data_IF_035894142083
#
_entry.id   IF_035894142083
#
_cell.length_a   1.000
_cell.length_b   1.000
_cell.length_c   1.000
_cell.angle_alpha   90.00
_cell.angle_beta   90.00
_cell.angle_gamma   90.00
#
_symmetry.space_group_name_H-M   'P 1'
#
loop_
_entity.id
_entity.type
_entity.pdbx_description
1 polymer ?
#
# COMPACT_ATOMS: atom_id res chain seq x y z
N UNK A 1 13.78 3.98 -7.51
CA UNK A 1 13.97 2.88 -8.31
C UNK A 1 12.69 2.52 -8.37
N UNK A 2 11.63 1.90 -9.36
CA UNK A 2 10.38 1.65 -9.28
C UNK A 2 10.28 -0.13 -8.55
N UNK A 3 9.67 -0.22 -7.60
CA UNK A 3 9.36 -1.34 -6.96
C UNK A 3 7.36 -1.76 -7.09
N UNK A 4 7.60 -3.19 -7.31
CA UNK A 4 6.49 -4.02 -6.93
C UNK A 4 6.43 -5.01 -5.71
N UNK A 5 5.91 -5.26 -5.20
CA UNK A 5 5.28 -6.90 -4.19
C UNK A 5 4.18 -6.80 -4.15
N UNK A 6 3.60 -8.08 -4.86
CA UNK A 6 2.52 -8.51 -5.19
C UNK A 6 2.13 -9.90 -4.29
N UNK A 7 2.96 -10.60 -3.46
CA UNK A 7 2.73 -11.81 -2.84
C UNK A 7 2.87 -11.38 -1.60
N UNK A 8 1.59 -11.35 -0.43
CA UNK A 8 2.17 -11.16 0.78
C UNK A 8 1.61 -12.46 1.45
N UNK A 9 2.98 -12.91 2.35
CA UNK A 9 3.17 -13.86 2.96
C UNK A 9 2.25 -14.08 4.28
N UNK A 10 1.92 -13.20 4.56
CA UNK A 10 0.98 -13.45 6.08
C UNK A 10 -0.73 -13.65 5.66
N UNK A 11 -0.88 -14.33 3.69
CA UNK A 11 -1.69 -15.16 4.02
C UNK A 11 -1.85 -16.36 4.25
N UNK A 12 -0.25 -16.76 4.54
CA UNK A 12 -0.31 -17.97 5.32
C UNK A 12 0.20 -17.72 6.60
N UNK A 13 -0.49 -16.98 7.46
CA UNK A 13 0.12 -17.22 8.56
C UNK A 13 -0.93 -17.91 9.41
N UNK A 14 0.14 -18.98 10.44
CA UNK A 14 -0.48 -19.98 11.02
C UNK A 14 -0.82 -19.63 12.60
N UNK A 15 -0.47 -18.41 13.18
CA UNK A 15 -1.39 -17.46 14.10
C UNK A 15 -0.77 -16.01 14.17
N UNK A 16 -2.27 -15.66 14.64
CA UNK A 16 -2.03 -13.88 14.41
C UNK A 16 -2.59 -13.74 15.93
N UNK A 17 -1.95 -12.35 16.31
CA UNK A 17 -2.43 -12.30 17.57
C UNK A 17 -2.06 -10.66 18.12
N UNK A 18 -2.79 -10.11 18.44
CA UNK A 18 -2.81 -8.91 19.38
C UNK A 18 -3.17 -8.57 20.28
N UNK A 19 -2.54 -7.51 21.05
CA UNK A 19 -2.91 -7.10 22.26
C UNK A 19 -4.14 -7.06 22.86
N UNK A 20 -5.09 -6.53 22.10
CA UNK A 20 -6.62 -6.90 21.87
C UNK A 20 -7.57 -6.31 20.95
N UNK A 21 -8.58 -6.68 20.71
CA UNK A 21 -9.15 -6.46 19.48
C UNK A 21 -10.82 -6.50 19.62
N UNK A 22 -10.97 -5.59 19.01
CA UNK A 22 -12.74 -5.18 19.34
C UNK A 22 -13.49 -6.66 18.22
N UNK A 23 -14.65 -6.68 19.18
CA UNK A 23 -15.45 -7.76 18.17
C UNK A 23 -16.11 -7.83 16.79
N UNK A 24 -15.93 -6.31 16.06
CA UNK A 24 -16.05 -5.61 14.77
C UNK A 24 -14.70 -5.36 13.80
N UNK A 25 -13.70 -5.77 14.74
CA UNK A 25 -12.29 -5.45 14.14
C UNK A 25 -11.09 -6.43 14.35
N UNK A 26 -11.25 -7.84 13.99
CA UNK A 26 -9.99 -8.42 14.53
C UNK A 26 -9.25 -8.71 14.00
N UNK A 27 -7.83 -9.26 14.45
CA UNK A 27 -6.49 -8.87 14.07
C UNK A 27 -6.49 -9.42 12.32
N UNK A 28 -7.19 -10.56 12.37
CA UNK A 28 -6.94 -11.25 10.85
C UNK A 28 -8.10 -10.56 9.63
N UNK A 29 -8.47 -9.49 9.94
CA UNK A 29 -9.45 -8.81 9.13
C UNK A 29 -8.20 -8.06 8.38
N UNK A 30 -6.65 -7.40 9.16
CA UNK A 30 -5.90 -6.54 8.47
C UNK A 30 -4.78 -7.77 7.64
N UNK A 31 -5.26 -8.60 7.24
CA UNK A 31 -4.27 -9.56 6.11
C UNK A 31 -5.38 -9.33 4.92
N UNK A 32 -6.44 -9.36 4.96
CA UNK A 32 -7.19 -8.99 3.68
C UNK A 32 -7.27 -7.62 3.64
N UNK A 33 -7.10 -7.56 1.95
CA UNK A 33 -7.07 -6.18 1.39
C UNK A 33 -8.65 -5.67 0.90
N UNK A 34 -9.75 -5.87 1.97
CA UNK A 34 -10.88 -5.62 2.14
C UNK A 34 -11.36 -4.56 2.76
N UNK A 35 -11.02 -3.04 2.36
CA UNK A 35 -10.71 -1.94 3.23
C UNK A 35 -11.87 -1.62 4.51
N UNK A 36 -13.13 -2.48 4.26
CA UNK A 36 -14.30 -2.79 5.15
C UNK A 36 -13.77 -3.44 6.11
N UNK A 37 -12.61 -4.23 6.43
CA UNK A 37 -12.35 -5.43 7.25
C UNK A 37 -10.82 -4.63 7.72
N UNK A 38 -11.21 -4.55 9.51
CA UNK A 38 -9.54 -3.70 9.81
C UNK A 38 -9.58 -3.99 11.31
N UNK A 39 -8.54 -4.22 11.67
CA UNK A 39 -7.91 -4.54 12.99
C UNK A 39 -8.29 -3.08 13.69
N UNK A 40 -9.06 -3.37 14.81
CA UNK A 40 -8.85 -2.23 16.02
C UNK A 40 -9.25 -3.34 17.28
N UNK A 41 -8.56 -1.63 18.29
CA UNK A 41 -8.21 -1.84 19.61
C UNK A 41 -9.20 -2.13 20.29
N UNK A 42 -9.63 -3.04 21.15
CA UNK A 42 -10.63 -2.73 22.37
C UNK A 42 -10.13 -1.96 23.36
N UNK A 43 -11.44 -1.56 24.13
CA UNK A 43 -11.21 -1.13 25.72
C UNK A 43 -10.91 -2.38 26.71
N UNK A 44 -10.33 -2.18 28.26
CA UNK A 44 -9.50 -0.85 28.91
C UNK A 44 -8.63 -0.37 27.56
N UNK A 45 -8.05 1.10 26.90
CA UNK A 45 -7.00 0.75 25.88
C UNK A 45 -6.25 0.90 27.00
N UNK A 46 -5.06 0.51 25.94
CA UNK A 46 -3.34 0.61 26.57
C UNK A 46 -2.96 1.72 25.74
N UNK A 47 -1.56 2.21 26.16
CA UNK A 47 -0.91 3.08 25.72
C UNK A 47 0.09 2.33 24.80
N UNK A 48 -0.22 1.26 24.88
CA UNK A 48 1.07 0.32 23.88
C UNK A 48 -0.10 -0.73 23.09
N UNK A 49 -0.43 -1.16 21.79
CA UNK A 49 -0.92 -2.13 21.20
C UNK A 49 0.12 -2.90 20.14
N UNK A 50 0.08 -4.27 19.94
CA UNK A 50 0.69 -4.99 19.19
C UNK A 50 0.17 -5.93 18.36
N UNK A 51 0.34 -6.24 17.69
CA UNK A 51 0.00 -7.61 16.21
C UNK A 51 1.43 -8.28 16.14
N UNK A 52 0.96 -9.47 16.01
CA UNK A 52 2.09 -10.40 15.68
C UNK A 52 1.91 -11.76 15.07
N UNK A 53 2.27 -11.69 13.80
CA UNK A 53 1.86 -12.71 12.64
C UNK A 53 3.33 -13.73 12.74
N UNK A 54 2.70 -15.51 12.90
CA UNK A 54 3.69 -16.23 12.57
C UNK A 54 2.84 -16.77 11.16
N UNK A 55 4.36 -17.15 10.42
CA UNK A 55 4.45 -17.69 9.37
C UNK A 55 5.04 -18.66 8.33
N UNK A 56 5.13 -19.18 7.82
CA UNK A 56 6.33 -20.20 7.02
C UNK A 56 7.86 -19.26 6.72
N UNK A 57 8.64 -19.96 7.24
CA UNK A 57 9.78 -19.30 6.47
C UNK A 57 9.72 -18.24 5.10
N UNK A 58 9.91 -17.51 4.96
CA UNK A 58 9.93 -16.42 4.06
C UNK A 58 10.38 -15.30 3.79
N UNK A 59 11.39 -15.23 2.23
CA UNK A 59 12.37 -14.35 2.13
C UNK A 59 11.32 -12.90 1.60
N UNK A 60 11.40 -11.66 2.45
CA UNK A 60 10.58 -11.02 1.95
C UNK A 60 11.64 -9.47 1.79
N UNK A 61 11.03 -8.81 1.41
CA UNK A 61 11.76 -7.45 1.03
C UNK A 61 11.05 -5.96 0.75
N UNK A 62 9.67 -5.82 1.16
CA UNK A 62 8.64 -5.30 1.45
C UNK A 62 7.67 -5.50 2.84
N UNK A 63 8.05 -4.15 3.58
CA UNK A 63 6.50 -4.14 4.26
C UNK A 63 5.72 -3.08 4.29
N UNK A 64 4.52 -3.32 4.51
CA UNK A 64 3.54 -2.09 4.00
C UNK A 64 2.86 -1.99 4.90
N UNK A 65 2.30 -1.08 5.50
CA UNK A 65 0.89 -0.92 6.86
C UNK A 65 -0.14 0.43 5.76
N UNK A 66 -1.43 0.25 5.97
CA UNK A 66 -2.29 0.73 4.85
C UNK A 66 -3.48 1.16 5.86
N UNK A 67 -3.92 2.32 6.06
CA UNK A 67 -5.60 2.50 6.54
C UNK A 67 -4.79 2.59 8.13
N UNK A 68 -3.74 3.10 8.45
CA UNK A 68 -3.62 3.10 9.80
C UNK A 68 -4.02 4.45 10.15
N UNK A 69 -5.12 4.38 11.56
CA UNK A 69 -5.77 5.26 12.38
C UNK A 69 -5.31 5.58 13.75
N UNK A 70 -4.85 6.14 14.18
CA UNK A 70 -4.45 6.58 15.57
C UNK A 70 -5.21 7.56 16.56
N UNK A 71 -5.54 7.64 17.65
CA UNK A 71 -5.85 8.90 18.48
C UNK A 71 -5.31 9.85 18.28
N UNK A 72 -3.60 9.45 18.84
CA UNK A 72 -2.62 10.78 18.39
C UNK A 72 -1.73 10.36 17.07
N UNK A 73 -1.40 11.66 16.74
CA UNK A 73 -0.61 12.04 15.19
C UNK A 73 1.10 11.44 15.65
N UNK A 74 1.58 11.81 16.30
CA UNK A 74 3.26 11.24 16.91
C UNK A 74 3.22 9.79 17.85
N UNK A 75 2.04 9.15 17.21
CA UNK A 75 2.75 7.78 17.64
C UNK A 75 4.12 7.18 17.23
N UNK A 76 4.26 6.10 18.04
CA UNK A 76 5.77 5.32 17.79
C UNK A 76 5.22 4.36 17.15
N UNK A 77 6.01 3.80 16.16
CA UNK A 77 6.12 2.32 14.90
C UNK A 77 7.41 1.66 15.10
N UNK A 78 6.92 0.74 16.19
CA UNK A 78 7.79 -0.28 15.90
C UNK A 78 7.46 -1.81 15.14
N UNK A 79 8.51 -2.05 14.34
CA UNK A 79 8.64 -3.23 13.37
C UNK A 79 9.77 -4.32 13.57
N UNK A 80 9.36 -5.45 13.78
CA UNK A 80 10.35 -6.40 13.89
C UNK A 80 10.26 -7.29 13.30
N UNK A 81 11.14 -7.90 12.16
CA UNK A 81 10.61 -9.07 11.57
C UNK A 81 11.89 -9.84 12.50
N UNK A 82 11.31 -11.37 12.77
CA UNK A 82 12.57 -12.04 13.17
C UNK A 82 12.60 -13.39 12.79
N UNK A 83 13.63 -14.42 12.77
CA UNK A 83 13.74 -15.68 12.34
C UNK A 83 14.20 -16.28 13.56
N UNK A 84 13.12 -17.18 13.80
CA UNK A 84 13.09 -18.50 14.89
C UNK A 84 13.57 -17.13 16.54
N UNK A 85 12.40 -16.56 16.46
CA UNK A 85 13.04 -15.82 17.42
C UNK A 85 13.28 -14.69 18.15
N UNK A 86 14.61 -14.28 16.99
CA UNK A 86 15.45 -13.93 16.50
C UNK A 86 15.11 -12.26 15.82
N UNK A 87 15.56 -11.22 16.06
CA UNK A 87 15.12 -10.24 15.45
C UNK A 87 16.33 -9.74 14.36
N UNK A 88 15.84 -10.19 12.99
CA UNK A 88 16.70 -10.01 11.95
C UNK A 88 16.51 -8.37 11.08
N UNK A 89 15.48 -7.65 11.76
CA UNK A 89 15.35 -6.14 10.86
C UNK A 89 14.23 -5.84 12.13
N UNK A 90 14.67 -4.63 12.64
CA UNK A 90 14.39 -3.54 12.95
C UNK A 90 13.87 -1.97 12.31
N UNK A 91 12.61 -1.65 12.38
CA UNK A 91 12.24 -0.40 11.96
C UNK A 91 11.46 0.25 12.89
N UNK A 92 11.91 1.17 13.08
CA UNK A 92 11.86 2.06 14.62
C UNK A 92 11.55 3.33 13.83
N UNK A 93 9.97 4.22 14.13
CA UNK A 93 9.55 5.52 13.34
C UNK A 93 8.27 6.17 13.86
N UNK A 94 7.59 6.76 13.09
CA UNK A 94 6.66 7.23 13.95
C UNK A 94 5.38 7.75 13.00
N UNK A 95 4.05 6.90 13.60
CA UNK A 95 3.15 7.17 12.87
C UNK A 95 2.54 8.74 12.13
N UNK A 96 3.41 9.79 12.73
CA UNK A 96 3.09 11.07 12.55
C UNK A 96 2.83 11.24 10.44
N UNK A 97 1.98 11.76 10.16
CA UNK A 97 1.58 12.30 8.96
C UNK A 97 2.91 13.63 8.54
N UNK A 98 2.84 13.12 7.61
CA UNK A 98 3.95 14.19 6.34
C UNK A 98 3.25 15.81 6.52
N UNK A 99 3.52 16.66 7.37
CA UNK A 99 3.06 18.04 7.46
C UNK A 99 3.75 18.72 6.21
N UNK A 100 3.33 18.82 5.19
CA UNK A 100 4.12 19.83 4.39
C UNK A 100 3.57 21.36 4.99
N UNK A 101 4.97 21.87 4.58
CA UNK A 101 5.20 23.08 4.61
C UNK A 101 4.40 24.32 3.22
N UNK A 102 4.39 25.60 3.64
CA UNK A 102 3.53 26.15 2.73
C UNK A 102 4.40 26.09 1.13
N UNK A 103 3.60 25.24 0.13
CA UNK A 103 4.34 25.47 -0.83
C UNK A 103 4.68 24.22 -1.04
N UNK A 104 5.32 23.24 -0.55
CA UNK A 104 5.46 22.36 -0.21
C UNK A 104 5.15 20.75 -0.75
N UNK A 105 3.79 21.23 -1.01
CA UNK A 105 2.75 19.95 -1.35
C UNK A 105 2.34 20.38 -3.01
N UNK A 106 1.63 19.02 -3.84
CA UNK A 106 1.08 19.48 -4.86
C UNK A 106 -0.10 20.12 -4.86
N UNK A 107 0.21 21.36 -5.98
CA UNK A 107 -1.08 22.53 -6.21
C UNK A 107 -2.32 22.23 -6.26
N UNK A 108 -3.41 22.23 -5.69
CA UNK A 108 -4.58 21.67 -5.41
C UNK A 108 -4.82 20.11 -4.63
N UNK A 109 -4.00 19.97 -3.78
CA UNK A 109 -4.05 18.89 -3.18
C UNK A 109 -4.34 19.36 -1.26
N UNK A 110 -3.55 20.43 -1.04
CA UNK A 110 -3.94 20.68 0.16
C UNK A 110 -4.48 22.16 0.69
N UNK A 111 -5.61 22.36 1.19
CA UNK A 111 -5.42 23.71 1.89
C UNK A 111 -4.68 24.79 1.88
N UNK A 112 -4.90 25.74 1.25
CA UNK A 112 -4.20 26.74 1.83
C UNK A 112 -3.17 27.11 2.94
N UNK A 113 -2.41 26.53 3.24
CA UNK A 113 -1.13 26.91 4.48
C UNK A 113 -1.37 25.44 4.98
N UNK A 114 -0.88 24.33 4.05
CA UNK A 114 0.11 23.18 4.60
C UNK A 114 -0.70 22.43 5.47
N UNK A 115 -2.29 22.39 5.67
CA UNK A 115 -2.25 21.03 6.50
C UNK A 115 -3.77 20.02 5.41
N UNK A 116 -3.13 18.92 5.84
CA UNK A 116 -4.37 17.61 5.24
C UNK A 116 -5.62 18.51 5.84
N UNK A 117 -6.70 18.88 5.21
CA UNK A 117 -7.99 19.15 5.21
C UNK A 117 -8.03 17.88 6.33
N UNK A 118 -8.78 18.34 7.36
CA UNK A 118 -9.43 17.31 8.57
C UNK A 118 -10.68 16.69 7.92
N UNK A 119 -11.14 15.75 7.07
CA UNK A 119 -12.07 14.78 6.58
C UNK A 119 -12.09 14.27 4.87
N UNK A 120 -11.13 14.90 4.55
CA UNK A 120 -10.59 13.72 3.67
C UNK A 120 -9.61 12.80 3.75
N UNK A 121 -10.80 11.89 3.43
CA UNK A 121 -10.78 10.27 3.97
C UNK A 121 -10.25 9.60 2.72
N UNK A 122 -9.68 9.94 1.60
CA UNK A 122 -8.86 9.73 0.79
C UNK A 122 -7.10 9.59 0.74
N UNK A 123 -7.06 10.23 1.71
CA UNK A 123 -5.23 10.43 2.25
C UNK A 123 -5.52 9.48 3.48
N UNK A 124 -5.48 7.80 3.45
CA UNK A 124 -5.46 7.36 4.40
C UNK A 124 -4.29 6.93 4.77
N UNK A 125 -3.65 6.73 5.73
CA UNK A 125 -1.82 6.81 6.46
C UNK A 125 -1.82 5.61 6.12
N UNK A 126 -0.83 5.24 5.24
CA UNK A 126 0.16 4.57 4.74
C UNK A 126 1.73 4.54 5.21
N UNK A 127 2.45 3.42 5.12
CA UNK A 127 3.72 3.20 5.79
C UNK A 127 4.59 2.08 4.36
N UNK A 128 5.28 2.22 3.83
CA UNK A 128 5.82 1.15 2.98
C UNK A 128 7.34 1.11 3.55
N UNK A 129 7.77 0.33 3.36
CA UNK A 129 9.14 0.38 3.39
C UNK A 129 9.53 -0.92 2.91
N UNK A 130 10.85 -0.36 1.91
CA UNK A 130 11.48 -1.59 1.06
C UNK A 130 12.96 -1.15 1.72
N UNK A 131 13.62 -2.62 1.97
CA UNK A 131 15.14 -3.21 2.10
C UNK A 131 15.49 -4.37 1.27
N UNK A 132 16.51 -5.20 1.50
CA UNK A 132 17.21 -6.08 1.10
C UNK A 132 16.10 -7.04 1.79
N UNK A 133 16.37 -8.54 1.09
CA UNK A 133 15.79 -9.46 0.90
C UNK A 133 16.56 -10.25 2.22
N UNK A 134 15.19 -10.23 3.41
CA UNK A 134 15.51 -11.34 4.45
C UNK A 134 14.55 -11.95 4.35
N UNK A 135 15.39 -13.53 5.13
CA UNK A 135 14.26 -14.68 5.75
C UNK A 135 13.80 -14.36 7.06
N UNK A 136 12.32 -14.73 7.32
CA UNK A 136 11.88 -14.46 8.23
C UNK A 136 10.17 -15.37 8.79
N UNK A 137 10.01 -15.22 9.81
CA UNK A 137 8.95 -16.44 9.78
C UNK A 137 7.89 -16.04 10.96
N UNK A 138 8.67 -14.80 11.23
CA UNK A 138 7.78 -13.79 12.19
C UNK A 138 7.88 -12.43 12.30
N UNK A 139 6.68 -11.52 11.98
CA UNK A 139 6.63 -10.09 12.21
C UNK A 139 5.99 -9.64 13.50
N UNK A 140 6.47 -8.59 14.06
CA UNK A 140 6.05 -8.14 15.23
C UNK A 140 5.96 -6.93 15.25
N UNK A 141 4.94 -5.79 15.42
CA UNK A 141 4.17 -4.57 15.18
C UNK A 141 4.04 -4.04 16.48
N UNK A 142 4.13 -3.19 17.05
CA UNK A 142 3.96 -2.29 17.62
C UNK A 142 3.63 -0.83 17.55
N UNK A 143 2.68 -0.26 18.29
CA UNK A 143 2.25 0.97 18.03
C UNK A 143 1.76 1.61 19.28
N UNK A 144 3.16 2.63 19.95
CA UNK A 144 2.72 3.29 21.52
C UNK A 144 2.51 4.53 21.18
N UNK A 145 2.09 5.14 22.50
CA UNK A 145 1.52 6.70 22.75
C UNK A 145 0.28 6.79 22.02
N UNK A 146 -0.52 6.16 21.69
CA UNK A 146 -1.80 6.20 21.86
C UNK A 146 -2.95 5.13 22.35
N UNK A 147 -4.24 5.59 22.33
CA UNK A 147 -5.25 4.83 23.65
C UNK A 147 -5.82 3.90 22.36
N UNK A 148 -6.41 4.33 20.96
CA UNK A 148 -6.96 3.28 20.05
C UNK A 148 -5.70 3.02 19.01
N UNK A 149 -6.01 2.27 18.60
CA UNK A 149 -5.42 2.25 17.00
C UNK A 149 -6.14 0.57 16.40
N UNK A 150 -6.11 1.63 14.48
CA UNK A 150 -6.96 1.00 13.91
C UNK A 150 -5.85 0.80 12.25
N UNK A 151 -5.66 -0.78 12.24
CA UNK A 151 -4.99 -0.90 10.65
C UNK A 151 -6.05 -1.58 10.16
N UNK A 152 -5.87 -1.17 8.45
CA UNK A 152 -6.68 -1.57 7.73
C UNK A 152 -6.33 -2.90 6.79
N UNK A 153 -4.94 -2.53 6.79
CA UNK A 153 -3.95 -4.03 5.82
C UNK A 153 -2.93 -3.73 6.19
N UNK A 154 -2.10 -4.93 6.50
CA UNK A 154 -0.66 -5.39 6.33
C UNK A 154 -0.08 -6.09 5.29
N UNK A 155 0.72 -5.72 4.79
CA UNK A 155 1.54 -6.52 3.80
C UNK A 155 2.82 -6.58 4.07
N UNK A 156 3.35 -7.92 3.50
CA UNK A 156 4.79 -8.28 3.97
C UNK A 156 4.92 -9.35 3.17
N UNK A 157 6.28 -8.67 2.02
CA UNK A 157 6.47 -10.31 0.57
C UNK A 157 7.70 -9.38 0.33
N UNK A 158 7.92 -11.06 -0.96
CA UNK A 158 9.20 -10.65 -1.86
C UNK A 158 8.97 -9.20 -2.76
N UNK A 159 9.56 -8.51 -3.25
CA UNK A 159 9.53 -7.10 -3.62
C UNK A 159 10.48 -7.27 -5.25
N UNK A 160 9.73 -6.97 -5.78
CA UNK A 160 10.24 -7.22 -7.65
C UNK A 160 10.56 -5.51 -8.40
N UNK A 161 11.51 -5.61 -8.50
CA UNK A 161 12.07 -4.52 -9.47
C UNK A 161 12.60 -4.66 -11.09
N UNK A 162 12.74 -3.88 -11.64
CA UNK A 162 12.46 -3.90 -13.15
C UNK A 162 14.14 -3.95 -13.27
N UNK A 163 14.52 -5.27 -13.90
CA UNK A 163 16.17 -5.12 -14.21
C UNK A 163 16.35 -4.17 -14.66
N UNK A 164 18.35 -3.96 -14.57
CA UNK A 164 18.79 -3.23 -15.12
C UNK A 164 18.46 -2.69 -16.58
N UNK A 165 18.60 -1.88 -17.58
CA UNK A 165 18.52 -1.79 -18.53
C UNK A 165 16.82 -1.36 -18.98
N UNK A 166 16.02 -1.81 -18.08
CA UNK A 166 14.38 -1.38 -18.26
C UNK A 166 14.07 -0.38 -18.36
N UNK A 167 13.44 0.72 -19.22
CA UNK A 167 13.15 2.21 -18.91
C UNK A 167 11.76 1.84 -18.34
N UNK A 168 11.32 1.99 -17.35
CA UNK A 168 10.22 2.20 -16.64
C UNK A 168 9.68 3.96 -16.71
N UNK A 169 8.80 3.95 -16.91
CA UNK A 169 7.72 5.27 -16.29
C UNK A 169 6.69 4.92 -15.50
N UNK A 170 6.38 5.91 -14.99
CA UNK A 170 4.89 6.12 -14.24
C UNK A 170 4.03 7.64 -14.08
N UNK A 171 2.52 7.43 -14.51
CA UNK A 171 1.97 8.88 -14.10
C UNK A 171 1.11 8.30 -13.10
N UNK A 172 0.70 9.22 -12.73
CA UNK A 172 -0.34 9.00 -11.40
C UNK A 172 -1.43 10.15 -11.92
N UNK A 173 -2.70 9.34 -11.70
CA UNK A 173 -3.88 10.18 -12.47
C UNK A 173 -5.42 10.23 -11.00
N UNK A 174 -5.95 10.79 -11.09
CA UNK A 174 -7.29 10.48 -10.20
C UNK A 174 -8.35 10.10 -11.11
N UNK A 175 -9.01 9.29 -11.12
CA UNK A 175 -10.68 9.18 -11.28
C UNK A 175 -11.58 8.78 -10.26
N UNK A 176 -12.89 9.10 -11.21
CA UNK A 176 -13.99 9.52 -10.00
C UNK A 176 -14.53 8.30 -10.61
N UNK A 177 -15.52 7.47 -9.62
CA UNK A 177 -16.60 6.94 -10.11
C UNK A 177 -17.65 7.67 -9.91
N UNK A 178 -18.54 8.11 -10.81
CA UNK A 178 -19.75 8.71 -11.16
C UNK A 178 -20.81 7.78 -10.91
N UNK A 179 -21.35 7.80 -9.81
CA UNK A 179 -22.61 7.08 -9.03
C UNK A 179 -24.01 7.93 -9.73
N UNK A 180 -24.98 7.40 -10.67
CA UNK A 180 -25.73 7.95 -11.16
C UNK A 180 -25.69 8.91 -11.76
N UNK A 181 -26.13 9.44 -13.20
CA UNK A 181 -25.48 10.25 -14.17
C UNK A 181 -27.68 10.88 -14.77
N UNK A 182 -27.78 11.66 -13.81
CA UNK A 182 -29.39 11.72 -14.68
C UNK A 182 -29.12 13.05 -15.62
N UNK A 183 -29.62 12.85 -17.32
CA UNK A 183 -30.00 13.63 -17.69
C UNK A 183 -30.93 14.89 -17.45
N UNK A 184 -30.80 15.84 -17.33
CA UNK A 184 -32.19 16.64 -17.05
C UNK A 184 -32.37 16.78 -18.56
N UNK A 185 -33.88 17.63 -18.83
CA UNK A 185 -34.32 17.89 -20.19
C UNK A 185 -33.62 19.21 -20.81
N UNK A 186 -32.70 19.39 -19.87
CA UNK A 186 -31.88 20.72 -20.52
C UNK A 186 -30.69 20.41 -21.02
N UNK A 187 -30.31 18.78 -20.81
CA UNK A 187 -29.10 18.44 -21.65
C UNK A 187 -27.83 18.78 -20.20
N UNK A 188 -28.55 19.03 -19.39
CA UNK A 188 -26.91 19.11 -17.87
C UNK A 188 -27.14 17.74 -17.28
N UNK A 189 -26.15 17.37 -17.19
CA UNK A 189 -25.55 16.11 -16.93
C UNK A 189 -25.43 16.47 -14.72
N UNK A 190 -26.37 16.01 -14.29
CA UNK A 190 -26.00 16.20 -13.17
C UNK A 190 -25.64 14.81 -12.24
N UNK A 191 -24.37 14.76 -11.69
CA UNK A 191 -24.23 13.38 -10.76
C UNK A 191 -23.55 13.59 -10.10
N UNK A 192 -23.64 12.76 -8.81
CA UNK A 192 -22.80 12.99 -7.57
C UNK A 192 -22.12 11.83 -7.76
N UNK A 193 -20.40 12.68 -7.94
CA UNK A 193 -19.06 12.31 -7.71
C UNK A 193 -19.06 11.36 -6.91
N UNK A 194 -19.36 10.06 -6.55
CA UNK A 194 -19.42 9.26 -5.20
C UNK A 194 -18.08 9.08 -4.21
N UNK A 195 -17.02 8.84 -5.00
CA UNK A 195 -15.53 9.11 -5.05
C UNK A 195 -14.63 9.12 -5.91
N UNK A 196 -12.91 9.41 -5.42
CA UNK A 196 -12.08 9.61 -6.29
C UNK A 196 -11.14 8.60 -5.81
N UNK A 197 -10.35 8.04 -6.62
CA UNK A 197 -9.63 7.00 -6.32
C UNK A 197 -8.02 6.98 -7.39
N UNK A 198 -6.57 7.28 -7.00
CA UNK A 198 -5.89 7.29 -7.46
C UNK A 198 -5.49 6.12 -8.95
N UNK A 199 -5.16 6.31 -9.62
CA UNK A 199 -4.49 5.23 -10.68
C UNK A 199 -3.37 5.66 -11.05
N UNK A 200 -2.31 4.85 -11.10
CA UNK A 200 -0.95 4.59 -11.52
C UNK A 200 -0.93 4.23 -12.73
N UNK A 201 -0.86 4.75 -14.07
CA UNK A 201 -0.42 4.07 -15.34
C UNK A 201 1.07 3.99 -15.36
N UNK A 202 1.94 2.41 -15.22
CA UNK A 202 2.88 1.99 -15.66
C UNK A 202 3.15 1.61 -16.82
N UNK A 203 4.52 1.95 -17.30
CA UNK A 203 5.06 1.65 -18.88
C UNK A 203 6.69 0.75 -18.24
N UNK A 204 6.80 -0.47 -18.69
CA UNK A 204 7.92 -1.11 -18.54
C UNK A 204 8.12 -1.31 -20.29
N UNK A 205 9.29 -0.59 -20.81
CA UNK A 205 10.24 -0.82 -22.02
C UNK A 205 10.91 -1.73 -21.85
N UNK A 206 11.51 -2.41 -23.18
CA UNK A 206 12.77 -3.26 -22.92
C UNK A 206 12.74 -4.42 -22.31
N UNK A 207 11.26 -4.64 -21.48
CA UNK A 207 10.69 -6.13 -20.47
C UNK A 207 11.67 -7.28 -21.26
N UNK A 208 12.15 -7.94 -21.01
CA UNK A 208 12.44 -9.75 -21.35
C UNK A 208 11.03 -10.10 -21.44
N UNK A 209 11.37 -11.60 -22.04
CA UNK A 209 10.57 -12.30 -22.16
C UNK A 209 9.90 -13.45 -21.01
N UNK A 210 11.11 -13.28 -20.03
CA UNK A 210 11.52 -14.12 -18.73
C UNK A 210 10.47 -13.13 -18.13
N UNK A 211 10.86 -11.71 -17.96
CA UNK A 211 10.35 -11.22 -16.79
C UNK A 211 9.07 -10.96 -17.17
N UNK A 212 8.58 -10.56 -18.30
CA UNK A 212 7.17 -10.39 -18.53
C UNK A 212 5.96 -11.81 -18.59
N UNK A 213 6.96 -13.12 -18.59
CA UNK A 213 6.00 -14.11 -17.86
C UNK A 213 5.78 -14.37 -16.61
N UNK A 214 7.05 -13.99 -15.74
CA UNK A 214 7.31 -13.67 -14.30
C UNK A 214 6.06 -12.57 -13.68
N UNK A 215 6.02 -11.33 -14.17
CA UNK A 215 4.53 -10.81 -14.10
C UNK A 215 3.34 -10.88 -14.53
N UNK A 216 3.05 -11.95 -15.66
CA UNK A 216 2.26 -11.77 -16.21
C UNK A 216 1.47 -13.31 -15.58
N UNK A 217 2.15 -14.18 -14.37
CA UNK A 217 1.77 -15.36 -13.60
C UNK A 217 1.85 -15.12 -12.07
N UNK A 218 1.73 -13.81 -11.91
CA UNK A 218 2.06 -13.41 -10.71
C UNK A 218 0.60 -12.11 -10.34
N UNK A 219 0.54 -11.78 -11.37
CA UNK A 219 -0.34 -10.47 -11.49
C UNK A 219 -1.82 -10.88 -12.42
N UNK A 220 -3.12 -10.95 -11.42
CA UNK A 220 -4.15 -11.02 -12.12
C UNK A 220 -4.41 -9.99 -11.58
N UNK A 221 -6.40 -9.76 -12.03
CA UNK A 221 -7.13 -8.96 -11.83
C UNK A 221 -8.00 -9.09 -10.21
N UNK A 222 -6.96 -10.10 -9.35
CA UNK A 222 -7.50 -9.82 -7.72
C UNK A 222 -6.61 -9.65 -7.03
N UNK A 223 -5.44 -10.14 -7.76
CA UNK A 223 -3.98 -9.64 -7.08
C UNK A 223 -3.68 -8.26 -6.53
N UNK A 224 -3.25 -8.06 -5.01
CA UNK A 224 -3.16 -6.82 -4.52
C UNK A 224 -1.58 -6.87 -4.92
N UNK A 225 -1.28 -5.35 -5.02
CA UNK A 225 0.11 -4.85 -5.41
C UNK A 225 0.28 -3.56 -5.01
N UNK A 226 1.33 -3.94 -4.14
CA UNK A 226 2.44 -2.41 -3.34
C UNK A 226 3.04 -2.16 -4.24
N UNK A 227 3.14 -0.64 -5.06
CA UNK A 227 3.78 -0.02 -6.09
C UNK A 227 4.27 0.62 -5.18
N UNK A 228 5.34 1.20 -5.47
CA UNK A 228 6.45 2.58 -5.38
C UNK A 228 7.10 2.98 -6.40
N UNK A 229 6.68 3.65 -7.32
CA UNK A 229 7.71 4.69 -8.31
C UNK A 229 8.83 5.40 -8.20
N UNK A 230 9.05 5.10 -6.69
CA UNK A 230 9.96 6.14 -5.86
C UNK A 230 10.17 5.41 -4.69
N UNK A 231 10.83 4.25 -4.65
CA UNK A 231 11.26 3.72 -3.61
C UNK A 231 12.22 3.82 -2.41
N UNK A 232 12.51 5.39 -2.24
CA UNK A 232 13.42 5.98 -1.71
C UNK A 232 12.64 6.39 -0.10
N UNK A 233 13.29 5.88 0.75
CA UNK A 233 12.21 6.62 2.02
C UNK A 233 12.03 7.80 2.32
N UNK A 234 10.90 7.71 3.00
CA UNK A 234 10.41 8.62 3.70
C UNK A 234 10.93 10.17 3.02
N UNK A 235 10.60 10.36 1.60
CA UNK A 235 10.66 11.43 0.87
C UNK A 235 9.14 11.89 0.44
N UNK A 236 8.77 12.90 0.31
CA UNK A 236 7.43 13.55 -0.73
C UNK A 236 7.54 12.34 -1.52
N UNK A 237 7.91 12.62 -2.51
CA UNK A 237 7.73 11.84 -3.71
C UNK A 237 7.35 10.38 -3.64
N UNK A 238 8.04 9.63 -2.60
CA UNK A 238 7.22 8.03 -2.41
C UNK A 238 6.38 7.96 -1.96
N UNK A 239 5.69 8.80 -1.10
CA UNK A 239 4.67 8.43 -0.47
C UNK A 239 3.65 9.75 -1.99
N UNK A 240 3.79 9.78 -2.85
CA UNK A 240 2.68 10.35 -3.72
C UNK A 240 3.06 9.13 -5.24
N UNK A 241 4.01 8.67 -4.92
CA UNK A 241 4.18 7.72 -6.02
C UNK A 241 4.00 6.57 -5.46
N UNK A 242 3.66 5.91 -4.16
CA UNK A 242 3.34 4.38 -3.97
C UNK A 242 1.75 4.32 -3.36
N UNK A 243 1.40 3.30 -3.91
CA UNK A 243 -0.26 2.75 -4.20
C UNK A 243 -0.41 1.41 -3.50
N UNK A 244 -1.22 1.31 -2.75
CA UNK A 244 -1.84 -0.14 -2.88
C UNK A 244 -2.85 -0.29 -4.07
N UNK A 245 -2.86 -1.43 -4.46
CA UNK A 245 -4.18 -1.64 -5.60
C UNK A 245 -4.11 -3.03 -6.37
N UNK A 246 -4.89 -2.98 -7.21
CA UNK A 246 -5.42 -3.95 -8.05
C UNK A 246 -5.22 -3.72 -9.68
N UNK A 247 -4.72 -4.19 -10.48
CA UNK A 247 -4.40 -4.61 -11.43
C UNK A 247 -5.50 -5.07 -12.89
N UNK A 248 -7.03 -4.11 -12.42
CA UNK A 248 -8.45 -4.73 -13.59
C UNK A 248 -8.09 -5.32 -14.72
N UNK A 249 -7.12 -4.81 -15.61
CA UNK A 249 -7.34 -4.40 -16.65
C UNK A 249 -6.16 -5.84 -17.06
N UNK A 250 -5.52 -6.16 -16.16
CA UNK A 250 -4.32 -7.01 -16.25
C UNK A 250 -3.19 -6.37 -16.95
N UNK A 251 -2.04 -6.92 -17.40
CA UNK A 251 -0.88 -6.31 -18.22
C UNK A 251 -1.28 -6.76 -19.55
N UNK A 252 -1.27 -5.35 -20.00
CA UNK A 252 -1.34 -5.15 -21.81
C UNK A 252 0.35 -5.15 -22.03
N UNK A 253 0.24 -6.44 -22.78
CA UNK A 253 1.80 -6.02 -23.42
C UNK A 253 1.87 -6.14 -25.11
N UNK A 254 2.69 -5.23 -25.75
CA UNK A 254 2.79 -5.67 -26.90
C UNK A 254 4.14 -5.67 -27.55
N UNK A 255 4.46 -7.12 -28.32
CA UNK A 255 5.70 -7.19 -28.61
C UNK A 255 5.39 -7.57 -29.72
N UNK A 256 6.61 -6.94 -30.91
CA UNK A 256 6.84 -7.46 -31.99
C UNK A 256 7.66 -8.63 -32.26
N UNK A 257 7.32 -9.63 -33.01
CA UNK A 257 7.65 -10.71 -32.74
C UNK A 257 9.05 -11.47 -33.38
N UNK A 258 9.59 -10.22 -33.79
CA UNK A 258 11.12 -10.26 -33.70
C UNK A 258 12.19 -9.53 -32.90
N UNK A 259 11.34 -8.83 -31.80
CA UNK A 259 11.77 -8.36 -31.17
C UNK A 259 12.22 -9.07 -29.88
N UNK A 260 13.22 -8.80 -29.43
CA UNK A 260 13.97 -9.94 -27.96
C UNK A 260 13.43 -8.84 -26.19
N UNK A 261 12.46 -7.78 -26.77
CA UNK A 261 11.63 -7.05 -25.98
C UNK A 261 10.60 -6.85 -26.22
N UNK A 262 10.18 -6.62 -25.32
CA UNK A 262 8.59 -6.50 -25.20
C UNK A 262 8.07 -4.79 -24.45
N UNK A 263 7.13 -4.66 -24.68
CA UNK A 263 6.50 -3.04 -24.13
C UNK A 263 5.29 -3.54 -22.91
N UNK A 264 5.87 -3.81 -21.69
CA UNK A 264 4.60 -3.96 -20.94
C UNK A 264 3.91 -2.08 -20.33
N UNK A 265 2.48 -2.65 -20.60
CA UNK A 265 1.80 -1.60 -19.77
C UNK A 265 0.69 -2.02 -18.82
N UNK A 266 0.82 -1.47 -17.73
CA UNK A 266 -0.35 -1.89 -15.90
C UNK A 266 -0.99 -0.53 -15.60
N UNK A 267 -2.61 -0.69 -15.26
CA UNK A 267 -3.23 0.47 -14.88
C UNK A 267 -3.27 -0.23 -13.08
N UNK A 268 -2.33 0.48 -12.70
CA UNK A 268 -2.72 -0.04 -11.32
C UNK A 268 -4.03 0.81 -10.65
N UNK A 269 -4.89 0.62 -9.97
CA UNK A 269 -6.15 1.58 -9.56
C UNK A 269 -5.96 0.85 -7.98
N UNK A 270 -5.86 2.11 -6.91
CA UNK A 270 -6.50 2.01 -5.61
C UNK A 270 -7.44 1.31 -5.20
N UNK A 271 -6.94 0.44 -4.26
CA UNK A 271 -7.97 -0.36 -3.18
C UNK A 271 -8.56 0.64 -2.16
N UNK A 272 -10.28 1.08 -2.14
CA UNK A 272 -10.63 1.76 -1.38
C UNK A 272 -11.68 0.66 -0.35
#
# INVERSE_FOLDING_TARGET
MIRFSFTNVLKESTMVSASSANLAGQAENCISPTFGDYWLTAAPFSDTHYLTFNFPLSTVSCFGLFGVRTSNTDSTLLIQLKRSGNVVKEINTTTAQVVYGYGEGPYGLFAYGGYSAPGRDWMQFFRVFWFEDIDCDEVYIEIGGTNEVQIGYVHLGPSWSPPFGINADYSSTFESVQLDTARNYGGVTTGQVSRYYRCINVTLQLIKSEDLQYLLSNLDASTTVVFSGFAEQNTTKAIYSTILGKIPDGIKSTGAPHKRFNVANLKIEECK
#
